data_IF_081321524253
#
_entry.id   IF_081321524253
#
_cell.length_a   1.000
_cell.length_b   1.000
_cell.length_c   1.000
_cell.angle_alpha   90.00
_cell.angle_beta   90.00
_cell.angle_gamma   90.00
#
_symmetry.space_group_name_H-M   'P 1'
#
loop_
_entity.id
_entity.type
_entity.pdbx_description
1 polymer ?
#
# COMPACT_ATOMS: atom_id res chain seq x y z
N UNK A 1 13.63 5.14 -2.43
CA UNK A 1 13.27 4.33 -2.69
C UNK A 1 14.60 3.00 -2.23
N UNK A 2 14.65 2.09 -1.03
CA UNK A 2 15.75 1.06 -1.50
C UNK A 2 15.18 0.09 -2.26
N UNK A 3 16.30 -0.86 -2.40
CA UNK A 3 15.57 -1.78 -3.63
C UNK A 3 15.00 -2.77 -3.36
N UNK A 4 15.10 -3.60 -1.86
CA UNK A 4 14.75 -4.84 -0.94
C UNK A 4 12.73 -4.15 -1.23
N UNK A 5 12.78 -2.85 -0.55
CA UNK A 5 11.13 -2.15 -0.34
C UNK A 5 11.02 -2.24 -1.77
N UNK A 6 11.73 -1.46 -3.01
CA UNK A 6 10.87 -1.15 -4.35
C UNK A 6 10.48 -3.03 -5.26
N UNK A 7 11.52 -4.02 -4.61
CA UNK A 7 10.86 -4.96 -5.01
C UNK A 7 9.70 -5.65 -4.92
N UNK A 8 10.07 -5.69 -3.46
CA UNK A 8 8.43 -6.43 -2.62
C UNK A 8 7.34 -5.74 -3.10
N UNK A 9 7.04 -4.61 -3.12
CA UNK A 9 6.16 -3.71 -3.36
C UNK A 9 5.76 -3.95 -5.24
N UNK A 10 6.92 -3.66 -6.08
CA UNK A 10 6.53 -3.73 -7.18
C UNK A 10 5.94 -5.25 -7.72
N UNK A 11 6.82 -6.54 -7.32
CA UNK A 11 6.34 -7.70 -7.37
C UNK A 11 5.12 -8.49 -6.96
N UNK A 12 4.52 -7.59 -5.40
CA UNK A 12 3.22 -7.82 -4.81
C UNK A 12 2.38 -7.34 -5.71
N UNK A 13 2.38 -5.67 -6.64
CA UNK A 13 1.52 -5.25 -6.94
C UNK A 13 1.18 -5.93 -8.11
N UNK A 14 2.75 -6.39 -8.97
CA UNK A 14 2.40 -7.13 -10.25
C UNK A 14 2.06 -8.63 -10.72
N UNK A 15 1.70 -8.88 -9.46
CA UNK A 15 1.67 -10.39 -9.08
C UNK A 15 -0.03 -10.43 -9.20
N UNK A 16 -0.89 -9.41 -8.38
CA UNK A 16 -2.12 -9.05 -8.09
C UNK A 16 -2.79 -8.44 -9.43
N UNK A 17 -2.39 -7.13 -9.92
CA UNK A 17 -2.85 -6.44 -10.81
C UNK A 17 -1.90 -6.11 -12.00
N UNK A 18 -1.05 -6.93 -12.65
CA UNK A 18 -0.27 -6.88 -13.35
C UNK A 18 -0.57 -8.09 -14.43
N UNK A 19 -0.25 -7.73 -16.15
CA UNK A 19 -0.39 -8.95 -16.52
C UNK A 19 1.24 -9.93 -16.35
N UNK A 20 1.00 -11.42 -16.11
CA UNK A 20 2.35 -11.53 -16.24
C UNK A 20 3.01 -12.35 -17.23
N UNK A 21 2.02 -12.27 -18.48
CA UNK A 21 2.45 -13.20 -19.82
C UNK A 21 3.28 -11.49 -20.62
N UNK A 22 2.70 -10.49 -20.13
CA UNK A 22 3.51 -9.25 -21.24
C UNK A 22 4.26 -8.47 -20.45
N UNK A 23 4.17 -8.69 -19.05
CA UNK A 23 5.32 -8.15 -17.60
C UNK A 23 5.43 -6.65 -17.77
N UNK A 24 3.68 -6.39 -17.78
CA UNK A 24 2.88 -4.82 -17.78
C UNK A 24 2.10 -4.74 -17.01
N UNK A 25 2.22 -3.62 -15.81
CA UNK A 25 0.97 -3.00 -14.52
C UNK A 25 0.88 -1.78 -15.16
N UNK A 26 -0.32 -1.51 -14.99
CA UNK A 26 -1.19 -0.18 -15.03
C UNK A 26 -0.74 0.57 -13.82
N UNK A 27 -0.37 1.53 -13.57
CA UNK A 27 -0.18 2.20 -12.11
C UNK A 27 -1.33 3.22 -11.57
N UNK A 28 -2.75 2.75 -12.49
CA UNK A 28 -4.40 3.15 -12.03
C UNK A 28 -5.31 2.39 -12.49
N UNK A 29 -6.18 2.72 -13.32
CA UNK A 29 -6.96 1.70 -14.21
C UNK A 29 -6.83 0.31 -15.07
N UNK A 30 -8.16 -0.19 -15.12
CA UNK A 30 -8.02 -1.38 -15.91
C UNK A 30 -7.43 -0.96 -17.50
N UNK A 31 -6.42 -1.52 -17.75
CA UNK A 31 -6.38 -0.72 -19.19
C UNK A 31 -5.90 -1.75 -20.36
N UNK A 32 -6.22 -2.25 -21.63
CA UNK A 32 -5.95 -3.12 -23.01
C UNK A 32 -4.60 -2.91 -22.99
N UNK A 33 -3.80 -1.82 -22.61
CA UNK A 33 -2.14 -1.87 -22.95
C UNK A 33 -1.74 -2.97 -22.50
N UNK A 34 -1.80 -3.44 -20.83
CA UNK A 34 -1.31 -4.47 -20.42
C UNK A 34 -1.26 -5.93 -21.52
N UNK A 35 -2.02 -5.68 -22.54
CA UNK A 35 -2.45 -6.96 -23.00
C UNK A 35 -4.34 -7.95 -23.02
N UNK A 36 -4.10 -9.03 -23.44
CA UNK A 36 -5.07 -10.25 -23.26
C UNK A 36 -5.36 -10.76 -21.96
N UNK A 37 -6.01 -10.37 -21.28
CA UNK A 37 -6.12 -11.05 -19.95
C UNK A 37 -5.86 -12.28 -19.84
N UNK A 38 -5.37 -12.88 -18.80
CA UNK A 38 -5.44 -14.56 -18.13
C UNK A 38 -6.82 -14.60 -17.88
N UNK A 39 -6.86 -16.25 -17.66
CA UNK A 39 -8.18 -16.54 -17.41
C UNK A 39 -9.18 -16.34 -15.84
N UNK A 40 -10.32 -15.86 -15.55
CA UNK A 40 -10.33 -15.77 -14.58
C UNK A 40 -10.10 -17.04 -13.26
N UNK A 41 -9.74 -16.37 -11.94
CA UNK A 41 -10.53 -15.28 -11.48
C UNK A 41 -9.06 -14.20 -11.23
N UNK A 42 -8.46 -14.49 -12.51
CA UNK A 42 -7.55 -13.14 -12.01
C UNK A 42 -8.01 -11.61 -12.50
N UNK A 43 -7.50 -10.66 -12.61
CA UNK A 43 -8.02 -9.70 -12.39
C UNK A 43 -7.20 -8.40 -13.58
N UNK A 44 -6.02 -8.25 -13.63
CA UNK A 44 -5.30 -7.94 -14.37
C UNK A 44 -5.66 -6.36 -14.18
N UNK A 45 -6.13 -5.86 -13.10
CA UNK A 45 -6.96 -4.45 -13.11
C UNK A 45 -6.17 -3.27 -13.11
N UNK A 46 -4.52 -3.03 -12.72
CA UNK A 46 -3.52 -2.34 -12.38
C UNK A 46 -4.05 -1.68 -10.77
N UNK A 47 -3.40 -0.69 -10.44
CA UNK A 47 -3.76 -0.33 -8.93
C UNK A 47 -4.85 0.70 -8.55
N UNK A 48 -5.66 0.53 -9.57
CA UNK A 48 -7.18 0.89 -8.66
C UNK A 48 -7.98 -0.08 -8.34
N UNK A 49 -7.21 -1.31 -8.50
CA UNK A 49 -8.22 -2.65 -8.20
C UNK A 49 -8.32 -2.71 -6.73
N UNK A 50 -9.37 -2.23 -5.63
CA UNK A 50 -9.39 -2.81 -4.20
C UNK A 50 -9.32 -3.99 -3.88
N UNK A 51 -8.74 -3.57 -2.87
CA UNK A 51 -8.73 -4.85 -1.88
C UNK A 51 -7.11 -5.74 -2.17
N UNK A 52 -6.13 -5.79 -3.11
CA UNK A 52 -5.19 -6.37 -3.48
C UNK A 52 -4.08 -5.74 -3.27
N UNK A 53 -3.94 -3.94 -3.38
CA UNK A 53 -2.65 -3.81 -3.30
C UNK A 53 -3.45 -2.00 -2.78
N UNK A 54 -4.82 -1.46 -3.31
CA UNK A 54 -5.14 -0.71 -3.25
C UNK A 54 -6.09 -0.81 -2.12
N UNK A 55 -6.13 -0.27 -0.68
CA UNK A 55 -7.68 -0.52 -0.21
C UNK A 55 -7.71 0.91 0.79
N UNK A 56 -8.44 0.61 2.06
CA UNK A 56 -8.74 1.86 2.35
C UNK A 56 -8.72 2.26 3.32
N UNK A 57 -8.82 3.33 4.44
CA UNK A 57 -7.94 4.59 4.97
C UNK A 57 -7.33 5.15 4.22
N UNK A 58 -6.89 5.13 3.22
CA UNK A 58 -6.44 5.91 2.24
C UNK A 58 -5.81 7.69 2.50
N UNK A 59 -4.33 8.50 2.44
CA UNK A 59 -4.90 9.60 3.27
C UNK A 59 -5.24 10.66 2.42
N UNK A 60 -5.37 10.69 1.26
CA UNK A 60 -5.81 11.68 0.29
C UNK A 60 -6.84 11.42 -0.55
N UNK A 61 -7.33 9.35 -0.57
CA UNK A 61 -7.94 8.71 -1.37
C UNK A 61 -9.50 8.52 -0.69
N UNK A 62 -10.40 8.23 -1.24
CA UNK A 62 -11.18 8.17 -0.71
C UNK A 62 -11.78 6.69 -0.56
N UNK A 63 -12.09 5.60 0.79
CA UNK A 63 -12.49 4.48 -0.01
C UNK A 63 -13.42 4.13 -1.00
N UNK A 64 -13.06 2.57 -1.29
CA UNK A 64 -13.55 2.06 -2.61
C UNK A 64 -15.24 2.29 -2.39
N UNK A 65 -15.22 2.08 -1.28
CA UNK A 65 -17.07 1.87 -1.04
C UNK A 65 -17.83 3.89 -1.61
N UNK A 66 -17.01 4.32 -1.35
CA UNK A 66 -17.40 5.75 -1.74
C UNK A 66 -17.37 5.89 -3.08
N UNK A 67 -16.62 4.92 -4.18
CA UNK A 67 -17.07 4.75 -5.29
C UNK A 67 -15.79 5.12 -6.34
N UNK A 68 -14.78 6.13 -5.47
CA UNK A 68 -13.41 6.49 -6.34
C UNK A 68 -12.40 6.61 -5.40
N UNK A 69 -11.46 5.30 -5.34
CA UNK A 69 -10.17 5.18 -4.50
C UNK A 69 -9.15 5.51 -5.00
N UNK A 70 -8.95 6.57 -6.09
CA UNK A 70 -7.48 6.45 -6.54
C UNK A 70 -7.39 8.29 -7.09
N UNK A 71 -8.57 8.55 -7.25
CA UNK A 71 -8.79 10.42 -7.67
C UNK A 71 -8.15 10.74 -6.15
N UNK A 72 -7.36 12.24 -6.34
CA UNK A 72 -7.53 13.06 -4.87
C UNK A 72 -8.83 13.33 -4.95
N UNK A 73 -8.84 13.55 -3.24
CA UNK A 73 -9.90 13.77 -2.68
C UNK A 73 -10.06 14.97 -1.75
N UNK A 74 -10.39 16.05 -2.20
CA UNK A 74 -9.92 17.43 -1.68
C UNK A 74 -10.36 17.84 -0.32
N UNK A 75 -11.90 16.88 -0.18
CA UNK A 75 -11.81 16.82 1.49
C UNK A 75 -10.77 16.85 2.34
N UNK A 76 -10.18 15.38 1.88
CA UNK A 76 -9.36 14.55 2.54
C UNK A 76 -8.16 15.47 2.64
N UNK A 77 -7.57 16.07 1.36
CA UNK A 77 -6.29 16.73 1.17
C UNK A 77 -6.16 18.08 2.26
N UNK A 78 -7.68 18.62 2.42
CA UNK A 78 -7.67 19.45 3.09
C UNK A 78 -7.91 19.12 4.83
N UNK A 79 -7.79 18.06 4.71
CA UNK A 79 -7.70 17.42 6.30
C UNK A 79 -6.31 16.63 6.40
N UNK A 80 -5.50 16.49 5.54
CA UNK A 80 -3.63 16.29 5.86
C UNK A 80 -3.67 17.71 5.89
N UNK A 81 -3.66 19.20 5.43
CA UNK A 81 -3.39 20.31 5.74
C UNK A 81 -3.40 20.43 7.33
N UNK A 82 -4.98 20.43 7.42
CA UNK A 82 -5.53 20.56 9.09
C UNK A 82 -4.91 19.86 9.68
N UNK A 83 -4.38 18.65 9.90
CA UNK A 83 -2.70 17.61 10.60
C UNK A 83 -2.04 18.59 10.47
N UNK A 84 -1.44 18.87 9.20
CA UNK A 84 -0.24 19.18 9.55
C UNK A 84 0.18 20.54 10.01
N UNK A 85 -1.41 21.33 10.17
CA UNK A 85 -1.29 23.11 11.15
C UNK A 85 -1.17 22.59 12.77
N UNK A 86 -2.24 21.51 12.84
CA UNK A 86 -2.35 21.15 14.06
C UNK A 86 -1.56 20.25 14.91
N UNK A 87 -0.60 19.48 14.15
CA UNK A 87 0.55 18.57 15.04
C UNK A 87 1.90 18.93 14.28
N UNK A 88 1.98 19.82 13.52
CA UNK A 88 3.27 19.76 12.97
C UNK A 88 3.91 21.47 12.54
N UNK A 89 2.64 22.15 12.83
CA UNK A 89 3.34 23.10 12.94
C UNK A 89 3.45 24.13 11.30
N UNK A 90 2.59 23.14 10.59
CA UNK A 90 2.01 23.76 8.93
C UNK A 90 2.99 22.94 8.34
N UNK A 91 3.67 21.81 8.80
CA UNK A 91 4.60 20.83 7.95
C UNK A 91 4.02 19.25 8.11
N UNK A 92 4.07 18.52 7.33
CA UNK A 92 3.83 17.21 7.68
C UNK A 92 4.72 16.68 8.25
N UNK A 93 4.98 15.89 9.23
CA UNK A 93 5.64 14.97 9.60
C UNK A 93 5.75 13.61 10.22
N UNK A 94 6.24 12.48 10.93
CA UNK A 94 5.81 11.87 11.51
C UNK A 94 4.68 11.83 12.34
N UNK A 95 4.56 12.86 13.63
CA UNK A 95 3.54 13.88 14.05
C UNK A 95 2.33 13.46 13.68
N UNK A 96 2.09 14.24 12.31
CA UNK A 96 1.08 14.52 11.95
C UNK A 96 0.70 13.04 10.88
N UNK A 97 1.52 12.44 10.24
CA UNK A 97 1.71 10.50 10.08
C UNK A 97 0.43 10.14 11.01
N UNK A 98 1.08 10.20 12.32
CA UNK A 98 0.44 9.21 13.75
C UNK A 98 -0.99 9.36 13.81
N UNK A 99 -1.21 10.74 13.85
CA UNK A 99 -3.23 11.49 13.90
C UNK A 99 -3.75 11.34 12.79
N UNK A 100 -2.78 11.56 11.67
CA UNK A 100 -3.88 11.64 10.47
C UNK A 100 -4.35 10.42 10.17
N UNK A 101 -2.95 8.94 10.69
CA UNK A 101 -3.56 7.97 10.16
C UNK A 101 -4.38 6.90 11.15
N UNK A 102 -4.20 7.48 11.82
CA UNK A 102 -5.50 7.20 13.24
C UNK A 102 -6.35 7.72 13.14
N UNK A 103 -6.92 9.17 12.52
CA UNK A 103 -8.27 9.59 12.34
C UNK A 103 -8.49 9.01 11.11
N UNK A 104 -8.06 8.56 10.37
CA UNK A 104 -8.20 8.20 8.43
C UNK A 104 -8.75 6.67 9.02
N UNK A 105 -8.50 5.70 9.84
CA UNK A 105 -8.99 4.24 10.06
C UNK A 105 -10.37 4.84 11.02
N UNK A 106 -10.36 5.74 12.23
CA UNK A 106 -11.51 6.08 12.45
C UNK A 106 -12.16 6.38 11.89
N UNK A 107 -12.46 7.17 10.84
CA UNK A 107 -13.64 7.58 9.72
C UNK A 107 -13.99 6.75 8.90
N UNK A 108 -13.20 5.44 8.31
CA UNK A 108 -13.63 4.65 7.88
C UNK A 108 -14.67 3.31 8.70
N UNK A 109 -13.82 3.03 9.97
CA UNK A 109 -14.89 2.77 10.67
C UNK A 109 -16.07 2.81 11.32
N UNK A 110 -16.55 4.50 11.36
CA UNK A 110 -17.13 4.91 11.20
C UNK A 110 -18.39 5.33 9.99
N UNK A 111 -18.03 5.15 8.99
CA UNK A 111 -18.67 5.56 7.63
C UNK A 111 -18.41 4.57 6.87
N UNK A 112 -17.73 3.59 6.25
CA UNK A 112 -17.80 2.74 5.61
C UNK A 112 -18.21 1.09 6.02
N UNK A 113 -19.34 0.78 5.72
CA UNK A 113 -19.73 -0.32 6.49
C UNK A 113 -19.04 -1.93 6.03
N UNK A 114 -18.16 -1.38 5.00
CA UNK A 114 -17.19 -2.67 3.99
C UNK A 114 -15.94 -2.11 4.54
N UNK A 115 -16.10 -1.76 6.12
CA UNK A 115 -14.04 -1.25 5.83
C UNK A 115 -13.41 -2.19 6.10
N UNK A 116 -11.95 -2.42 5.62
CA UNK A 116 -11.35 -3.74 5.53
C UNK A 116 -9.88 -3.07 6.27
N UNK A 117 -9.11 -3.69 7.53
CA UNK A 117 -8.16 -3.11 7.60
C UNK A 117 -7.08 -4.13 7.64
N UNK A 118 -7.26 -5.24 7.33
CA UNK A 118 -6.43 -6.29 7.20
C UNK A 118 -5.09 -6.75 6.28
N UNK A 119 -4.14 -7.49 6.44
CA UNK A 119 -2.98 -7.78 6.28
C UNK A 119 -3.82 -7.95 4.10
N UNK A 120 -3.23 -7.67 2.94
CA UNK A 120 -1.43 -6.63 3.06
C UNK A 120 -2.01 -5.07 3.21
N UNK A 121 -3.23 -5.09 3.38
CA UNK A 121 -3.52 -2.97 3.33
C UNK A 121 -3.43 -2.82 4.51
N UNK A 122 -2.99 -3.71 5.90
CA UNK A 122 -2.46 -3.21 7.35
C UNK A 122 -1.32 -2.72 6.73
N UNK A 123 -0.40 -3.37 6.84
CA UNK A 123 0.99 -2.66 6.90
C UNK A 123 1.37 -1.72 5.71
N UNK A 124 0.47 -1.64 4.30
CA UNK A 124 1.19 -0.44 3.02
C UNK A 124 0.54 0.76 3.85
N UNK A 125 -0.58 0.70 4.62
CA UNK A 125 -1.47 1.86 5.19
C UNK A 125 -0.44 2.43 6.30
N UNK A 126 0.38 2.15 6.95
CA UNK A 126 1.26 2.54 7.92
C UNK A 126 2.58 3.13 7.13
N UNK A 127 3.45 1.88 6.23
CA UNK A 127 4.16 2.52 5.47
C UNK A 127 3.84 3.50 4.42
N UNK A 128 2.77 3.66 3.38
CA UNK A 128 2.78 4.77 3.27
C UNK A 128 2.74 6.68 3.87
N UNK A 129 2.07 6.00 5.04
CA UNK A 129 2.03 7.56 6.10
C UNK A 129 3.66 7.98 6.42
N UNK A 130 4.78 7.51 5.77
CA UNK A 130 6.07 7.72 6.12
C UNK A 130 6.45 8.01 4.60
N UNK A 131 5.93 7.76 4.07
CA UNK A 131 6.47 8.10 2.25
C UNK A 131 6.77 9.53 2.29
N UNK A 132 5.60 10.23 2.76
CA UNK A 132 5.64 12.14 2.56
C UNK A 132 7.05 12.59 3.08
N UNK A 133 7.18 12.17 4.26
CA UNK A 133 8.68 12.50 5.10
C UNK A 133 9.76 12.02 4.42
N UNK A 134 9.89 10.65 3.73
CA UNK A 134 11.48 9.67 3.68
C UNK A 134 11.16 9.96 2.23
N UNK A 135 10.58 10.27 0.99
CA UNK A 135 10.68 10.44 -0.10
C UNK A 135 10.24 12.14 -0.55
N UNK A 136 9.30 12.56 -0.50
CA UNK A 136 8.97 14.00 -1.13
C UNK A 136 9.62 15.38 -0.03
N UNK A 137 10.59 15.08 0.80
CA UNK A 137 11.37 16.51 1.54
C UNK A 137 12.53 15.80 1.01
N UNK A 138 12.80 17.55 0.29
CA UNK A 138 13.61 17.94 -0.57
C UNK A 138 15.33 17.09 0.25
N UNK A 139 15.93 16.53 -0.65
CA UNK A 139 17.09 15.90 0.15
C UNK A 139 18.19 16.57 1.02
N UNK A 140 18.15 18.48 0.38
CA UNK A 140 18.99 18.62 1.54
C UNK A 140 18.62 19.21 1.72
N UNK A 141 17.43 18.72 2.98
CA UNK A 141 16.64 19.62 3.82
C UNK A 141 16.90 18.74 5.20
N UNK A 142 17.44 19.28 6.30
CA UNK A 142 17.85 18.53 7.33
C UNK A 142 16.51 17.93 8.32
N UNK A 143 15.62 18.78 8.17
CA UNK A 143 14.63 18.78 9.00
C UNK A 143 13.41 18.09 9.47
N UNK A 144 13.45 17.08 8.35
CA UNK A 144 12.39 15.51 7.59
C UNK A 144 11.22 16.36 8.04
N UNK A 145 10.52 16.82 7.37
CA UNK A 145 9.29 17.70 7.26
C UNK A 145 8.81 17.95 6.00
N UNK A 146 7.86 17.73 5.82
CA UNK A 146 7.34 18.05 4.24
C UNK A 146 6.03 19.31 4.68
N UNK A 147 6.87 20.30 3.66
CA UNK A 147 5.66 21.47 3.26
C UNK A 147 4.49 21.33 2.53
N UNK A 148 3.66 22.24 2.64
CA UNK A 148 2.33 21.85 2.18
C UNK A 148 2.29 22.25 0.42
N UNK A 149 3.67 23.32 0.43
CA UNK A 149 3.60 23.36 -1.28
C UNK A 149 4.06 22.34 -1.98
N UNK A 150 4.95 21.67 -1.47
CA UNK A 150 5.59 20.16 -1.95
C UNK A 150 4.39 19.15 -1.90
N UNK A 151 3.57 19.40 -0.57
CA UNK A 151 2.71 18.37 -0.66
C UNK A 151 1.55 18.28 -1.76
N UNK A 152 1.17 19.58 -1.62
CA UNK A 152 0.45 19.65 -3.28
C UNK A 152 0.88 19.23 -4.75
N UNK A 153 2.75 19.81 -4.61
CA UNK A 153 3.29 19.28 -6.18
C UNK A 153 2.67 18.20 -6.60
N UNK A 154 3.07 16.58 -5.41
CA UNK A 154 3.27 15.45 -5.12
C UNK A 154 1.79 14.92 -5.32
N UNK A 155 0.99 15.46 -4.51
CA UNK A 155 -0.46 14.37 -4.01
C UNK A 155 -1.22 14.69 -5.21
N UNK A 156 -1.52 16.20 -5.51
CA UNK A 156 -2.43 17.12 -6.84
C UNK A 156 -2.19 16.83 -8.37
N UNK A 157 -0.82 17.24 -8.20
CA UNK A 157 -0.37 17.82 -9.53
C UNK A 157 0.72 16.94 -9.99
N UNK A 158 1.11 15.78 -9.28
CA UNK A 158 1.68 14.04 -9.92
C UNK A 158 3.74 14.83 -10.20
N UNK A 159 3.46 15.93 -9.60
CA UNK A 159 4.98 16.60 -10.43
C UNK A 159 5.94 16.88 -8.72
N UNK A 160 7.09 16.89 -9.37
CA UNK A 160 8.17 17.33 -8.38
C UNK A 160 7.90 18.50 -8.42
N UNK A 161 8.28 19.25 -7.17
CA UNK A 161 8.93 20.63 -7.05
C UNK A 161 10.12 21.20 -7.65
N UNK A 162 9.76 22.61 -8.40
CA UNK A 162 11.24 22.99 -8.87
C UNK A 162 12.28 22.58 -8.10
N UNK A 163 13.52 22.78 -8.73
CA UNK A 163 15.06 21.99 -8.51
C UNK A 163 14.83 21.21 -6.80
N UNK A 164 13.74 20.46 -7.33
CA UNK A 164 13.54 19.07 -6.56
C UNK A 164 15.17 18.01 -6.39
N UNK A 165 15.40 17.87 -5.39
CA UNK A 165 16.53 16.52 -5.01
C UNK A 165 15.71 15.22 -4.37
N UNK A 166 16.33 14.48 -4.46
CA UNK A 166 16.08 13.41 -3.88
C UNK A 166 16.41 13.17 -2.79
N UNK A 167 16.32 12.42 -1.59
CA UNK A 167 16.77 11.67 -0.73
C UNK A 167 18.09 11.52 -0.92
N UNK A 168 18.87 11.54 0.30
CA UNK A 168 20.24 11.72 0.12
C UNK A 168 20.82 10.27 0.13
N UNK A 169 20.01 9.20 0.94
CA UNK A 169 20.73 8.05 0.58
C UNK A 169 19.11 7.27 0.38
N UNK A 170 19.36 5.59 -0.33
CA UNK A 170 18.05 4.76 -0.39
C UNK A 170 17.58 5.18 1.10
N UNK A 171 15.97 4.82 0.91
CA UNK A 171 14.79 4.68 2.24
C UNK A 171 13.76 3.94 1.87
N UNK A 172 13.06 3.52 3.03
CA UNK A 172 11.63 2.77 2.81
C UNK A 172 10.77 3.18 4.15
N UNK A 173 10.63 2.18 4.86
CA UNK A 173 9.46 2.38 6.01
C UNK A 173 9.96 2.96 7.53
N UNK A 174 10.98 3.35 7.01
CA UNK A 174 11.55 4.06 8.67
C UNK A 174 10.69 4.80 9.33
N UNK A 175 10.63 4.72 10.35
CA UNK A 175 9.27 5.31 11.31
C UNK A 175 8.11 5.11 11.13
N UNK A 176 7.74 3.81 10.65
CA UNK A 176 6.33 3.40 10.83
C UNK A 176 6.21 2.23 12.16
N UNK A 177 7.57 2.34 12.84
CA UNK A 177 7.16 2.21 14.54
C UNK A 177 6.48 3.20 15.75
N UNK A 178 6.86 4.49 15.02
CA UNK A 178 6.64 5.85 15.24
C UNK A 178 5.11 5.70 15.54
N UNK A 179 4.34 5.77 13.85
CA UNK A 179 3.12 5.96 13.61
C UNK A 179 2.36 4.83 14.68
N UNK A 180 2.70 3.54 14.08
CA UNK A 180 1.94 2.59 15.10
C UNK A 180 1.81 2.27 16.45
N UNK A 181 2.66 2.85 17.07
CA UNK A 181 3.42 3.11 18.51
C UNK A 181 2.19 4.06 18.86
N UNK A 182 2.18 5.50 18.37
CA UNK A 182 1.94 6.56 18.89
C UNK A 182 0.12 6.17 19.39
N UNK A 183 -0.69 5.23 18.24
CA UNK A 183 -2.07 5.33 18.32
C UNK A 183 -2.26 3.14 17.50
N UNK A 184 -2.06 2.33 18.37
CA UNK A 184 -2.21 1.27 18.06
C UNK A 184 -3.59 0.57 17.60
N UNK A 185 -3.39 -0.20 16.71
CA UNK A 185 -4.87 -0.49 16.05
C UNK A 185 -4.53 -2.09 15.33
N UNK A 186 -4.95 -2.71 16.30
CA UNK A 186 -4.99 -4.57 15.22
C UNK A 186 -5.83 -4.67 14.33
N UNK A 187 -5.35 -5.23 13.50
CA UNK A 187 -5.83 -5.66 12.09
C UNK A 187 -7.25 -6.24 12.81
N UNK A 188 -8.25 -5.55 11.33
CA UNK A 188 -10.19 -6.22 11.73
C UNK A 188 -10.67 -5.68 10.52
N UNK A 189 -11.76 -5.59 10.22
CA UNK A 189 -12.53 -5.01 9.51
C UNK A 189 -14.12 -4.94 10.13
N UNK A 190 -14.80 -3.88 9.31
CA UNK A 190 -16.47 -3.43 9.57
C UNK A 190 -17.02 -4.77 9.21
N UNK A 191 -17.78 -5.38 10.01
CA UNK A 191 -18.62 -6.81 9.50
C UNK A 191 -20.34 -6.47 9.29
N UNK A 192 -21.30 -7.36 8.96
CA UNK A 192 -22.09 -7.28 8.66
C UNK A 192 -22.58 -6.62 8.11
N UNK A 193 -22.18 -5.65 6.90
CA UNK A 193 -22.41 -4.34 6.05
C UNK A 193 -22.58 -3.13 7.45
N UNK A 194 -22.33 -3.32 8.29
CA UNK A 194 -22.58 -2.43 9.16
C UNK A 194 -21.62 -1.57 10.12
N UNK A 195 -21.44 0.29 9.97
CA UNK A 195 -20.38 1.25 10.34
C UNK A 195 -20.56 1.00 11.90
N UNK A 196 -19.21 1.34 12.62
CA UNK A 196 -19.21 1.20 13.81
C UNK A 196 -19.02 -0.30 14.67
N UNK A 197 -18.25 -1.37 13.39
CA UNK A 197 -18.82 -2.80 13.84
C UNK A 197 -17.40 -3.10 13.37
N UNK A 198 -15.93 -2.63 13.88
CA UNK A 198 -15.16 -3.22 13.35
C UNK A 198 -14.94 -4.34 14.46
N UNK A 199 -14.31 -5.31 13.87
CA UNK A 199 -14.08 -6.93 14.72
C UNK A 199 -12.39 -6.93 13.95
N UNK A 200 -11.56 -7.78 14.88
CA UNK A 200 -10.75 -7.63 15.38
C UNK A 200 -10.68 -9.00 14.13
N UNK A 201 -9.48 -9.12 13.50
CA UNK A 201 -9.47 -10.27 12.50
C UNK A 201 -7.69 -11.23 12.98
N UNK A 202 -7.51 -12.02 14.22
CA UNK A 202 -6.64 -13.15 14.93
C UNK A 202 -6.02 -13.47 13.89
N UNK A 203 -6.27 -13.84 12.37
CA UNK A 203 -5.58 -14.54 11.43
C UNK A 203 -4.83 -14.00 10.49
N UNK A 204 -5.61 -12.01 10.32
CA UNK A 204 -4.23 -11.23 10.07
C UNK A 204 -2.97 -11.24 10.38
N UNK A 205 -2.22 -11.07 9.35
CA UNK A 205 -0.64 -10.73 9.61
C UNK A 205 -0.87 -9.56 10.75
N UNK A 206 0.03 -8.67 11.33
CA UNK A 206 0.14 -7.68 12.16
C UNK A 206 2.15 -7.46 12.09
N UNK A 207 2.48 -6.64 12.81
CA UNK A 207 3.92 -5.93 12.94
C UNK A 207 4.74 -7.59 13.63
N UNK A 208 4.02 -8.12 14.60
CA UNK A 208 4.64 -9.23 15.00
C UNK A 208 5.07 -10.49 14.34
N UNK A 209 4.36 -10.59 13.28
CA UNK A 209 4.52 -11.96 12.76
C UNK A 209 4.31 -11.33 10.78
N UNK A 210 5.67 -10.55 10.81
CA UNK A 210 5.80 -10.25 9.29
C UNK A 210 5.77 -11.46 8.26
N UNK A 211 6.07 -12.22 8.45
CA UNK A 211 6.42 -13.58 7.68
C UNK A 211 4.94 -14.27 7.18
N UNK A 212 4.30 -13.98 8.17
CA UNK A 212 2.54 -14.24 7.86
C UNK A 212 1.95 -13.63 7.31
N UNK A 213 2.37 -12.30 6.25
CA UNK A 213 2.33 -11.63 5.49
C UNK A 213 2.15 -11.87 3.81
N UNK A 214 3.02 -12.55 4.19
CA UNK A 214 3.98 -12.93 3.01
C UNK A 214 3.34 -13.95 2.44
N UNK A 215 3.75 -15.10 3.67
CA UNK A 215 2.99 -16.57 3.41
C UNK A 215 1.52 -16.08 2.92
N UNK A 216 0.46 -15.59 3.81
CA UNK A 216 -1.24 -14.84 3.57
C UNK A 216 -0.97 -14.50 1.64
N UNK A 217 -0.27 -14.12 1.65
CA UNK A 217 -0.33 -13.00 0.29
C UNK A 217 0.13 -13.93 -0.75
N UNK A 218 1.00 -14.76 -0.76
CA UNK A 218 1.60 -16.31 -2.13
C UNK A 218 0.07 -17.16 -1.62
N UNK A 219 0.07 -17.26 -0.30
CA UNK A 219 -1.25 -19.19 -0.60
C UNK A 219 -2.62 -18.50 -0.76
N UNK A 220 -2.87 -17.58 0.00
CA UNK A 220 -4.57 -17.12 0.31
C UNK A 220 -4.32 -16.29 -1.47
N UNK A 221 -3.84 -14.86 -1.55
CA UNK A 221 -4.23 -13.94 -2.41
C UNK A 221 -3.92 -14.20 -3.89
N UNK A 222 -2.38 -14.60 -4.17
CA UNK A 222 -1.70 -15.10 -5.49
C UNK A 222 -2.40 -16.40 -5.70
N UNK A 223 -2.38 -17.53 -5.18
CA UNK A 223 -2.98 -18.39 -5.52
C UNK A 223 -4.98 -18.62 -5.70
N UNK A 224 -5.29 -17.55 -4.80
CA UNK A 224 -7.09 -17.29 -5.48
C UNK A 224 -7.26 -16.97 -6.47
N UNK A 225 -5.94 -15.78 -7.37
CA UNK A 225 -6.09 -15.46 -8.60
C UNK A 225 -5.79 -16.15 -9.62
N UNK A 226 -4.66 -17.34 -9.71
CA UNK A 226 -4.19 -18.40 -10.58
C UNK A 226 -4.04 -20.12 -9.35
N UNK A 227 -5.13 -20.57 -9.63
CA UNK A 227 -5.63 -21.71 -8.59
C UNK A 227 -5.16 -22.76 -9.38
N UNK A 228 -5.18 -22.51 -11.03
CA UNK A 228 -4.57 -23.52 -11.61
C UNK A 228 -3.96 -22.93 -13.08
N UNK A 229 -2.67 -22.49 -12.84
CA UNK A 229 -2.21 -21.95 -13.98
C UNK A 229 -1.13 -22.84 -14.98
N UNK A 230 -0.75 -22.67 -16.56
CA UNK A 230 -0.22 -23.59 -16.93
C UNK A 230 0.37 -22.61 -17.88
N UNK A 231 1.73 -23.51 -18.43
CA UNK A 231 2.39 -23.04 -19.36
C UNK A 231 3.43 -21.47 -19.51
N UNK A 232 3.15 -20.84 -20.02
CA UNK A 232 3.97 -19.35 -19.57
C UNK A 232 3.75 -18.91 -18.48
N UNK A 233 2.35 -18.87 -18.43
CA UNK A 233 1.43 -17.82 -16.83
C UNK A 233 2.46 -18.31 -16.08
N UNK A 234 2.14 -19.86 -15.79
CA UNK A 234 2.59 -20.99 -14.40
C UNK A 234 4.26 -20.11 -14.13
N UNK A 235 5.25 -20.68 -15.49
CA UNK A 235 6.23 -20.59 -15.35
C UNK A 235 6.72 -18.80 -15.18
N UNK A 236 5.86 -17.97 -15.70
CA UNK A 236 6.28 -16.26 -14.90
C UNK A 236 5.71 -16.20 -13.64
N UNK A 237 4.81 -16.82 -13.09
CA UNK A 237 4.19 -16.58 -11.90
C UNK A 237 5.04 -17.46 -10.78
N UNK A 238 5.84 -18.09 -11.02
CA UNK A 238 7.34 -18.61 -10.41
C UNK A 238 8.38 -17.94 -10.32
N UNK A 239 8.56 -17.15 -11.24
CA UNK A 239 9.47 -16.36 -11.82
C UNK A 239 9.33 -15.04 -10.62
N UNK A 240 8.33 -14.31 -10.92
CA UNK A 240 7.71 -13.00 -9.71
C UNK A 240 7.25 -13.55 -8.53
N UNK A 241 6.85 -14.41 -8.16
CA UNK A 241 7.23 -14.80 -6.39
C UNK A 241 8.63 -15.56 -6.50
N UNK A 242 9.85 -15.72 -6.72
CA UNK A 242 10.85 -15.60 -6.62
C UNK A 242 11.46 -13.85 -5.84
N UNK A 243 11.21 -13.39 -7.26
CA UNK A 243 11.03 -12.22 -7.35
C UNK A 243 10.91 -10.83 -6.06
N UNK A 244 9.37 -11.33 -5.67
CA UNK A 244 8.61 -10.72 -4.62
C UNK A 244 9.37 -11.38 -3.14
N UNK A 245 9.76 -12.92 -3.43
CA UNK A 245 10.27 -13.27 -2.14
C UNK A 245 11.65 -12.48 -1.63
N UNK A 246 12.87 -12.13 -3.14
CA UNK A 246 13.71 -11.75 -3.03
C UNK A 246 14.06 -10.34 -2.31
N UNK A 247 12.92 -9.39 -2.30
CA UNK A 247 12.60 -8.43 -1.55
C UNK A 247 12.65 -8.30 -0.03
N UNK A 248 12.32 -9.52 0.70
CA UNK A 248 12.25 -10.23 1.80
C UNK A 248 13.20 -11.08 2.93
N UNK A 249 14.08 -11.87 1.55
CA UNK A 249 14.98 -12.72 2.02
C UNK A 249 15.81 -12.63 3.57
N UNK A 250 16.14 -11.55 3.40
CA UNK A 250 17.15 -10.81 4.66
C UNK A 250 16.09 -11.06 5.84
N UNK A 251 14.92 -10.67 5.79
CA UNK A 251 14.53 -10.70 6.94
C UNK A 251 13.72 -12.49 7.93
N UNK A 252 14.46 -13.22 7.28
CA UNK A 252 14.16 -14.71 8.01
C UNK A 252 12.92 -15.44 8.01
N UNK A 253 11.93 -14.94 6.31
CA UNK A 253 11.01 -15.81 6.21
C UNK A 253 11.17 -16.83 5.26
N UNK A 254 10.78 -18.07 5.38
CA UNK A 254 11.18 -19.07 4.84
C UNK A 254 10.49 -18.74 3.05
N UNK A 255 11.15 -19.25 2.06
CA UNK A 255 10.22 -18.88 0.51
C UNK A 255 9.27 -20.55 0.30
N UNK A 256 8.26 -19.85 -0.16
CA UNK A 256 7.38 -20.70 -0.89
C UNK A 256 7.02 -21.16 -2.18
N UNK A 257 6.54 -21.88 -2.53
CA UNK A 257 6.77 -22.44 -3.91
C UNK A 257 4.95 -22.87 -4.34
N UNK A 258 3.71 -22.32 -4.50
CA UNK A 258 2.72 -22.29 -4.52
C UNK A 258 2.03 -23.63 -6.23
N UNK A 259 3.05 -23.16 -7.07
CA UNK A 259 3.46 -23.93 -8.42
C UNK A 259 4.70 -24.60 -8.54
N UNK A 260 5.43 -24.83 -7.61
CA UNK A 260 6.24 -25.86 -7.56
C UNK A 260 8.21 -25.03 -8.28
N UNK A 261 8.79 -25.12 -8.54
CA UNK A 261 9.86 -24.49 -8.57
C UNK A 261 10.46 -24.70 -10.12
N UNK A 262 11.24 -23.97 -10.82
CA UNK A 262 11.61 -24.01 -12.12
C UNK A 262 12.81 -24.81 -12.35
#
# INVERSE_FOLDING_TARGET
>A
MEPNTARFVTYAAHLVDGNLVTDLLSIGEKTRKTGPDPPAPAIVGGLNTHAVFEGDASMTRADFFFGDNHSLNRTLFDQFVNFSNRFGGGFYNLTVAAELRFQRIQESIATNPQFSFIAPRYFTAYAESVFPVNFFVDGRSSEKKLDMEAATSFFRDGRYPPDFYRAPQPSGGEGIGIIFLAHPVAPGENRDGKVNNYVLDPTSADFSNFCLLYTNFVNKTVRGLYPSPTGILRRNLIKNLGFFYSGIKDLGCEEIFPYGKL
#
